data_IF_090900369464
#
_entry.id   IF_090900369464
#
_cell.length_a   1.000
_cell.length_b   1.000
_cell.length_c   1.000
_cell.angle_alpha   90.00
_cell.angle_beta   90.00
_cell.angle_gamma   90.00
#
_symmetry.space_group_name_H-M   'P 1'
#
loop_
_entity.id
_entity.type
_entity.pdbx_description
1 polymer ?
#
# COMPACT_ATOMS: atom_id res chain seq x y z
N UNK A 1 5.86 22.37 8.69
CA UNK A 1 4.34 22.52 9.51
C UNK A 1 4.28 21.06 10.07
N UNK A 2 3.38 21.03 11.11
CA UNK A 2 2.33 20.05 11.24
C UNK A 2 1.68 19.43 10.74
N UNK A 3 0.98 18.64 10.51
CA UNK A 3 -0.02 17.75 9.67
C UNK A 3 -1.72 18.14 9.76
N UNK A 4 -1.46 18.54 11.18
CA UNK A 4 -3.04 19.50 11.15
C UNK A 4 -3.09 20.66 11.11
N UNK A 5 -2.27 21.61 10.81
CA UNK A 5 -1.90 22.53 10.02
C UNK A 5 -1.65 22.65 8.45
N UNK A 6 -1.36 21.53 7.73
CA UNK A 6 -1.51 21.27 6.29
C UNK A 6 -2.72 21.07 6.04
N UNK A 7 -3.17 20.14 6.82
CA UNK A 7 -5.19 19.70 6.99
C UNK A 7 -6.11 20.82 6.97
N UNK A 8 -5.66 21.63 8.03
CA UNK A 8 -6.43 23.50 7.67
C UNK A 8 -6.54 23.82 6.63
N UNK A 9 -5.23 24.00 5.71
CA UNK A 9 -4.56 24.51 4.88
C UNK A 9 -5.68 23.74 3.38
N UNK A 10 -5.72 22.64 3.41
CA UNK A 10 -6.96 22.12 2.40
C UNK A 10 -8.41 22.50 2.85
N UNK A 11 -9.08 22.53 4.32
CA UNK A 11 -9.90 23.17 4.47
C UNK A 11 -10.41 24.64 4.14
N UNK A 12 -9.01 25.11 4.78
CA UNK A 12 -9.35 26.93 4.02
C UNK A 12 -9.73 26.58 2.57
N UNK A 13 -8.92 25.52 1.66
CA UNK A 13 -8.46 25.87 0.42
C UNK A 13 -7.70 26.72 -0.15
N UNK A 14 -6.91 27.14 0.50
CA UNK A 14 -5.44 27.60 0.48
C UNK A 14 -4.86 26.75 -0.54
N UNK A 15 -4.13 27.20 -1.54
CA UNK A 15 -3.27 26.64 -2.45
C UNK A 15 -1.69 26.02 -2.06
N UNK A 16 -1.10 26.40 -0.54
CA UNK A 16 -0.42 26.46 0.10
C UNK A 16 -0.64 25.19 0.67
N UNK A 17 -1.37 24.32 0.81
CA UNK A 17 -1.50 23.06 1.07
C UNK A 17 -0.93 22.25 0.62
N UNK A 18 -1.03 22.30 -0.74
CA UNK A 18 -0.28 21.38 -2.09
C UNK A 18 1.30 21.52 -2.04
N UNK A 19 1.75 22.83 -1.71
CA UNK A 19 3.29 22.91 -1.54
C UNK A 19 3.82 22.67 -0.54
N UNK A 20 3.19 22.75 0.68
CA UNK A 20 3.67 22.12 2.23
C UNK A 20 3.31 20.79 2.12
N UNK A 21 2.57 20.05 1.79
CA UNK A 21 2.52 18.74 1.49
C UNK A 21 3.32 18.38 0.45
N UNK A 22 4.08 18.66 -0.72
CA UNK A 22 4.75 18.31 -1.64
C UNK A 22 6.29 18.20 -0.98
N UNK A 23 6.44 19.71 -0.32
CA UNK A 23 7.57 19.92 0.86
C UNK A 23 7.99 18.52 1.71
N UNK A 24 7.08 18.33 2.39
CA UNK A 24 6.78 17.57 3.58
C UNK A 24 6.85 15.89 3.04
N UNK A 25 5.99 15.18 2.09
CA UNK A 25 6.09 14.00 1.63
C UNK A 25 6.31 13.94 0.75
N UNK A 26 7.32 14.94 -0.27
CA UNK A 26 7.19 14.47 -1.86
C UNK A 26 8.46 13.26 -1.63
N UNK A 27 8.88 13.28 -1.22
CA UNK A 27 10.30 11.98 -0.85
C UNK A 27 9.36 10.69 -1.25
N UNK A 28 8.51 10.67 -0.06
CA UNK A 28 7.55 9.22 0.26
C UNK A 28 6.92 9.36 -0.66
N UNK A 29 6.36 9.88 -1.55
CA UNK A 29 5.13 9.70 -2.13
C UNK A 29 5.56 9.65 -3.85
N UNK A 30 6.69 9.90 -3.82
CA UNK A 30 7.33 9.49 -5.00
C UNK A 30 8.48 8.41 -4.65
N UNK A 31 8.80 8.04 -3.66
CA UNK A 31 9.28 6.56 -3.12
C UNK A 31 8.48 5.68 -3.28
N UNK A 32 7.07 5.74 -3.23
CA UNK A 32 6.17 4.57 -3.47
C UNK A 32 5.68 4.45 -5.26
N UNK A 33 5.44 5.56 -5.36
CA UNK A 33 4.81 5.74 -6.90
C UNK A 33 5.95 5.09 -7.24
N UNK A 34 7.54 5.38 -7.36
CA UNK A 34 8.70 4.58 -8.40
C UNK A 34 9.11 3.40 -8.07
N UNK A 35 8.73 2.76 -7.12
CA UNK A 35 8.49 1.21 -6.52
C UNK A 35 7.28 0.58 -7.26
N UNK A 36 6.26 0.95 -7.74
CA UNK A 36 5.47 0.77 -8.40
C UNK A 36 5.43 0.82 -9.86
N UNK A 37 6.25 1.90 -10.39
CA UNK A 37 5.57 1.99 -11.92
C UNK A 37 7.13 1.62 -12.75
N UNK A 38 8.62 1.93 -11.60
CA UNK A 38 9.80 1.79 -12.56
C UNK A 38 10.34 2.69 -13.28
N UNK A 39 9.24 4.21 -13.44
CA UNK A 39 10.04 5.09 -14.13
C UNK A 39 9.83 6.39 -13.39
N UNK A 40 10.99 7.24 -13.01
CA UNK A 40 10.67 8.57 -12.22
C UNK A 40 9.81 9.45 -13.06
N UNK A 41 9.80 9.47 -14.27
CA UNK A 41 8.97 10.79 -15.08
C UNK A 41 7.32 10.07 -14.97
N UNK A 42 6.88 9.01 -15.31
CA UNK A 42 5.80 8.85 -14.39
C UNK A 42 5.28 8.95 -13.12
N UNK A 43 6.35 8.50 -12.11
CA UNK A 43 6.29 8.78 -10.76
C UNK A 43 5.83 10.31 -10.36
N UNK A 44 6.67 11.16 -10.99
CA UNK A 44 6.87 12.33 -10.90
C UNK A 44 4.95 12.96 -10.98
N UNK A 45 4.60 12.24 -12.65
CA UNK A 45 3.04 12.65 -12.32
C UNK A 45 2.31 12.30 -11.91
N UNK A 46 2.57 11.02 -11.61
CA UNK A 46 0.76 10.15 -10.57
C UNK A 46 1.14 10.89 -9.19
N UNK A 47 2.41 11.11 -8.75
CA UNK A 47 2.55 12.08 -7.35
C UNK A 47 1.63 13.30 -7.88
N UNK A 48 1.87 14.23 -8.35
CA UNK A 48 1.16 15.48 -8.29
C UNK A 48 -0.43 15.02 -8.87
N UNK A 49 -1.08 13.85 -9.44
CA UNK A 49 -2.00 13.42 -9.01
C UNK A 49 -2.73 12.89 -7.89
N UNK A 50 -1.65 12.38 -7.05
CA UNK A 50 -2.03 12.19 -5.71
C UNK A 50 -2.45 13.60 -4.91
N UNK A 51 -1.37 14.74 -4.51
CA UNK A 51 -2.06 16.01 -4.26
C UNK A 51 -3.25 16.42 -4.24
N UNK A 52 -3.57 16.38 -6.09
CA UNK A 52 -4.51 16.89 -6.63
C UNK A 52 -5.94 16.05 -6.34
N UNK A 53 -5.81 14.56 -5.79
CA UNK A 53 -7.20 13.91 -5.72
C UNK A 53 -7.11 14.28 -3.71
N UNK A 54 -5.56 14.46 -3.14
CA UNK A 54 -5.64 15.03 -1.75
C UNK A 54 -6.79 16.08 -1.65
N UNK A 55 -6.83 17.41 -2.90
CA UNK A 55 -7.07 18.55 -2.33
C UNK A 55 -8.73 18.20 -2.84
N UNK A 56 -9.00 17.22 -3.91
CA UNK A 56 -10.69 17.14 -4.10
C UNK A 56 -11.31 16.33 -2.81
N UNK A 57 -10.30 15.46 -2.45
CA UNK A 57 -11.07 14.91 -1.16
C UNK A 57 -10.83 15.41 0.96
N UNK A 58 -10.13 16.14 0.62
CA UNK A 58 -9.85 17.11 1.89
C UNK A 58 -10.47 18.29 1.33
N UNK A 59 -11.67 19.08 1.96
CA UNK A 59 -12.56 18.23 2.51
C UNK A 59 -13.40 17.53 1.85
N UNK A 60 -14.50 16.45 2.16
CA UNK A 60 -15.35 17.20 4.01
C UNK A 60 -14.24 15.86 4.56
N UNK A 61 -13.25 14.70 3.79
CA UNK A 61 -12.27 14.01 4.76
C UNK A 61 -11.59 14.52 5.52
N UNK A 62 -11.17 14.27 6.98
CA UNK A 62 -10.31 14.69 7.88
C UNK A 62 -9.55 13.76 8.56
N UNK A 63 -8.34 12.86 7.47
CA UNK A 63 -7.67 12.08 7.93
C UNK A 63 -6.97 12.44 9.18
N UNK A 64 -6.76 11.22 10.01
CA UNK A 64 -5.80 11.42 11.19
C UNK A 64 -4.53 11.32 11.59
N UNK A 65 -4.26 10.66 10.38
CA UNK A 65 -2.54 10.79 9.86
C UNK A 65 -2.52 11.00 8.08
N UNK A 66 -1.89 11.69 8.18
CA UNK A 66 -1.74 12.67 6.61
C UNK A 66 -0.83 11.94 5.92
N UNK A 67 0.38 11.77 6.45
CA UNK A 67 0.91 10.34 5.95
C UNK A 67 0.67 9.22 5.44
N UNK A 68 0.18 8.48 6.11
CA UNK A 68 -0.46 7.02 5.69
C UNK A 68 -1.79 7.55 4.48
N UNK A 69 -3.06 8.90 5.10
CA UNK A 69 -3.71 8.65 3.90
C UNK A 69 -3.01 9.01 2.45
N UNK A 70 -1.94 10.19 2.31
CA UNK A 70 -1.24 10.30 1.01
C UNK A 70 -0.32 9.18 0.58
N UNK A 71 0.24 7.86 1.84
CA UNK A 71 0.51 6.92 0.78
C UNK A 71 -0.24 6.21 0.32
N UNK A 72 -1.67 6.21 0.62
CA UNK A 72 -2.90 5.11 0.09
C UNK A 72 -3.39 6.06 -1.21
N UNK A 73 -3.57 7.16 -1.25
CA UNK A 73 -3.83 7.74 -2.60
C UNK A 73 -2.54 7.40 -3.66
N UNK A 74 -1.45 7.85 -3.55
CA UNK A 74 -0.39 7.58 -4.18
C UNK A 74 -0.03 6.01 -4.83
N UNK A 75 -0.01 5.35 -3.64
CA UNK A 75 0.15 3.74 -3.96
C UNK A 75 -1.38 3.49 -5.26
N UNK A 76 -2.52 3.60 -4.79
CA UNK A 76 -3.90 3.41 -5.70
C UNK A 76 -4.06 4.29 -6.66
N UNK A 77 -3.60 5.42 -6.82
CA UNK A 77 -3.15 5.92 -8.58
C UNK A 77 -1.87 5.38 -9.32
N UNK A 78 -0.88 4.78 -8.83
CA UNK A 78 0.13 4.21 -9.21
C UNK A 78 -0.24 2.67 -9.82
N UNK A 79 -0.62 2.23 -9.10
CA UNK A 79 -1.35 0.76 -9.53
C UNK A 79 -2.47 1.07 -10.25
N UNK A 80 -3.26 1.91 -10.67
CA UNK A 80 -3.98 2.00 -11.23
C UNK A 80 -3.28 2.10 -12.88
N UNK A 81 -2.66 3.03 -12.49
CA UNK A 81 -1.35 3.06 -14.10
C UNK A 81 -0.84 1.88 -14.64
N UNK A 82 -0.17 1.49 -13.36
CA UNK A 82 0.37 -0.09 -13.93
C UNK A 82 -0.73 -1.02 -14.12
N UNK A 83 -1.79 -1.34 -13.85
CA UNK A 83 -2.75 -2.42 -14.42
C UNK A 83 -2.88 -2.29 -16.02
N UNK A 84 -3.32 -0.65 -16.54
CA UNK A 84 -3.22 -0.04 -17.64
C UNK A 84 -2.08 -0.53 -18.45
N UNK A 85 -0.82 -0.18 -18.12
CA UNK A 85 0.05 -0.71 -19.08
C UNK A 85 0.57 -2.39 -19.17
N UNK A 86 0.13 -3.01 -18.21
CA UNK A 86 0.05 -4.69 -18.08
C UNK A 86 -1.37 -5.60 -19.16
N UNK A 87 -2.11 -4.57 -18.70
CA UNK A 87 -3.45 -4.75 -19.71
C UNK A 87 -3.03 -4.46 -20.87
N UNK A 88 -2.36 -3.80 -21.83
CA UNK A 88 -2.20 -3.59 -22.53
C UNK A 88 -1.23 -4.39 -23.06
N UNK A 89 -0.36 -4.84 -22.42
CA UNK A 89 0.46 -6.13 -22.60
C UNK A 89 -0.09 -7.71 -22.63
N UNK A 90 -0.43 -7.93 -21.63
CA UNK A 90 -0.90 -9.15 -21.47
C UNK A 90 -2.37 -9.54 -20.70
N UNK A 91 -2.85 -8.62 -21.22
CA UNK A 91 -4.64 -8.73 -20.02
C UNK A 91 -4.85 -8.53 -19.06
N UNK A 92 -5.33 -7.72 -18.16
CA UNK A 92 -5.29 -7.45 -17.08
C UNK A 92 -5.41 -8.26 -16.09
N UNK A 93 -5.65 -7.80 -14.48
CA UNK A 93 -5.84 -8.83 -13.64
C UNK A 93 -4.87 -8.73 -12.73
N UNK A 94 -3.43 -8.79 -13.13
CA UNK A 94 -2.27 -8.61 -12.41
C UNK A 94 -2.52 -8.51 -10.78
N UNK A 95 -2.69 -7.02 -10.17
CA UNK A 95 -2.94 -6.52 -9.28
C UNK A 95 -3.92 -6.98 -8.27
N UNK A 96 -5.49 -7.57 -9.23
CA UNK A 96 -5.99 -8.74 -8.32
C UNK A 96 -5.98 -10.00 -7.85
N UNK A 97 -4.99 -10.45 -8.84
CA UNK A 97 -4.55 -12.02 -8.96
C UNK A 97 -3.23 -11.90 -7.63
N UNK A 98 -2.89 -10.93 -7.34
CA UNK A 98 -1.84 -11.00 -6.31
C UNK A 98 -2.51 -10.52 -4.61
N UNK A 99 -3.54 -9.88 -4.99
CA UNK A 99 -4.25 -9.47 -3.82
C UNK A 99 -5.02 -10.73 -3.44
N UNK A 100 -5.53 -11.13 -4.02
CA UNK A 100 -6.21 -12.70 -3.93
C UNK A 100 -5.54 -13.55 -3.23
N UNK A 101 -3.83 -13.80 -3.25
CA UNK A 101 -2.98 -14.20 -2.83
C UNK A 101 -3.02 -14.18 -1.02
N UNK A 102 -3.86 -13.27 -0.87
CA UNK A 102 -3.80 -12.62 0.57
C UNK A 102 -5.65 -12.69 1.41
N UNK A 103 -6.40 -12.79 0.19
CA UNK A 103 -7.76 -13.22 0.70
C UNK A 103 -8.08 -14.62 0.99
N UNK A 104 -6.82 -15.34 0.95
CA UNK A 104 -7.03 -17.05 1.21
C UNK A 104 -6.57 -16.96 2.80
N UNK A 105 -5.89 -15.64 3.13
CA UNK A 105 -5.64 -15.79 4.77
C UNK A 105 -6.63 -15.51 5.66
N UNK A 106 -7.13 -14.27 4.82
CA UNK A 106 -8.15 -13.29 5.28
C UNK A 106 -9.77 -13.76 4.92
N UNK A 107 -9.96 -14.36 5.64
CA UNK A 107 -11.66 -14.82 5.62
C UNK A 107 -12.38 -14.39 4.58
N UNK A 108 -13.25 -13.76 3.51
CA UNK A 108 -14.28 -13.61 3.28
C UNK A 108 -15.54 -14.28 3.48
N UNK A 109 -16.11 -13.93 5.03
CA UNK A 109 -17.15 -13.47 5.21
C UNK A 109 -18.27 -12.52 5.29
N UNK A 110 -18.70 -12.78 4.37
CA UNK A 110 -19.39 -11.88 3.72
C UNK A 110 -20.53 -11.58 4.97
N UNK A 111 -20.81 -11.79 6.26
CA UNK A 111 -21.60 -11.62 7.22
C UNK A 111 -20.72 -10.92 8.60
N UNK A 112 -19.82 -10.31 8.16
CA UNK A 112 -18.72 -9.11 9.57
C UNK A 112 -18.88 -7.99 8.55
N UNK A 113 -20.35 -7.51 8.48
CA UNK A 113 -20.01 -6.26 8.35
C UNK A 113 -20.13 -5.12 9.31
N UNK A 114 -20.84 -5.47 10.74
CA UNK A 114 -20.71 -5.37 11.98
C UNK A 114 -19.93 -5.05 13.31
N UNK A 115 -18.44 -5.44 12.96
CA UNK A 115 -17.61 -5.26 14.35
C UNK A 115 -16.33 -5.62 13.84
N UNK A 116 -15.64 -5.38 12.60
CA UNK A 116 -14.29 -5.85 11.99
C UNK A 116 -13.67 -4.02 13.00
N UNK A 117 -12.96 -4.26 13.90
CA UNK A 117 -12.56 -2.99 14.28
C UNK A 117 -11.16 -2.77 13.49
N UNK A 118 -11.25 -1.76 12.38
CA UNK A 118 -10.05 -2.02 11.38
C UNK A 118 -8.76 -1.74 11.76
N UNK A 119 -9.05 -1.09 12.87
CA UNK A 119 -7.70 0.14 13.54
C UNK A 119 -6.98 -1.38 14.14
N UNK A 120 -8.04 -2.18 14.89
CA UNK A 120 -7.24 -3.40 15.58
C UNK A 120 -6.93 -4.48 14.63
N UNK A 121 -7.22 -4.67 13.42
CA UNK A 121 -6.85 -4.95 12.69
C UNK A 121 -5.14 -4.60 11.82
N UNK A 122 -5.30 -3.35 11.89
CA UNK A 122 -4.18 -2.82 11.44
C UNK A 122 -3.14 -2.66 12.08
N UNK A 123 -3.44 -2.67 13.41
CA UNK A 123 -2.39 -2.91 14.08
C UNK A 123 -1.79 -4.35 14.61
N UNK A 124 -2.78 -5.26 14.34
CA UNK A 124 -2.24 -6.64 14.00
C UNK A 124 -1.76 -6.83 13.23
N UNK A 125 -1.36 -6.52 11.77
CA UNK A 125 -0.81 -7.05 10.97
C UNK A 125 0.14 -6.41 10.97
N UNK A 126 0.71 -5.04 11.66
CA UNK A 126 1.86 -4.09 11.76
C UNK A 126 2.40 -4.81 12.69
N UNK A 127 1.74 -5.65 13.84
CA UNK A 127 3.01 -6.22 14.90
C UNK A 127 3.10 -7.52 14.36
N UNK A 128 2.77 -7.80 13.46
CA UNK A 128 2.96 -9.61 12.87
C UNK A 128 4.44 -9.03 11.79
N UNK A 129 4.18 -8.18 11.16
CA UNK A 129 5.32 -7.69 10.39
C UNK A 129 6.30 -7.14 10.89
N UNK A 130 6.37 -6.75 12.04
CA UNK A 130 7.45 -6.26 12.86
C UNK A 130 8.05 -7.00 13.41
N UNK A 131 7.13 -8.17 13.88
CA UNK A 131 7.85 -9.49 14.36
C UNK A 131 8.97 -10.35 12.81
N UNK A 132 8.82 -10.10 11.88
CA UNK A 132 9.08 -10.64 10.85
C UNK A 132 11.00 -10.35 11.11
N UNK A 133 11.81 -11.69 10.61
CA UNK A 133 12.97 -11.36 10.29
C UNK A 133 13.06 -9.93 9.03
N UNK A 134 14.17 -9.54 8.89
CA UNK A 134 14.01 -8.51 7.62
C UNK A 134 13.85 -8.37 6.36
N UNK A 135 14.49 -9.56 6.06
CA UNK A 135 13.97 -10.20 4.52
C UNK A 135 12.92 -10.67 4.51
N UNK A 136 12.39 -11.90 4.98
CA UNK A 136 11.15 -11.97 5.17
C UNK A 136 9.75 -10.65 5.19
N UNK A 137 9.76 -9.56 5.76
CA UNK A 137 9.00 -8.49 5.84
C UNK A 137 9.58 -7.76 4.80
N UNK A 138 10.49 -7.29 3.79
CA UNK A 138 10.79 -7.00 2.98
C UNK A 138 10.00 -7.66 1.47
N UNK A 139 10.48 -9.00 1.88
CA UNK A 139 9.54 -9.85 0.71
C UNK A 139 8.25 -10.12 0.39
N UNK A 140 7.93 -9.57 1.52
CA UNK A 140 6.38 -9.39 2.09
C UNK A 140 5.50 -8.30 1.80
N UNK A 141 6.32 -7.11 2.07
CA UNK A 141 6.10 -5.63 1.66
C UNK A 141 6.58 -5.41 0.12
N UNK A 142 6.91 -6.04 -0.36
CA UNK A 142 7.15 -5.90 -1.98
C UNK A 142 6.44 -6.76 -2.77
N UNK A 143 5.69 -7.72 -2.18
CA UNK A 143 4.48 -8.43 -2.93
C UNK A 143 3.58 -8.03 -2.77
N UNK A 144 2.92 -7.62 -1.80
CA UNK A 144 1.34 -6.70 -1.27
C UNK A 144 1.63 -5.54 -1.80
N UNK A 145 2.18 -4.70 -0.94
CA UNK A 145 2.20 -3.40 -0.81
C UNK A 145 2.71 -2.54 -2.19
N UNK A 146 3.66 -2.84 -2.81
CA UNK A 146 4.15 -2.31 -4.06
C UNK A 146 3.55 -3.45 -5.32
N UNK A 147 3.23 -4.38 -5.03
CA UNK A 147 2.77 -5.62 -5.97
C UNK A 147 3.73 -5.60 -7.03
N UNK A 148 5.05 -6.26 -6.49
CA UNK A 148 6.48 -6.49 -7.27
C UNK A 148 6.14 -7.94 -7.82
N UNK A 149 6.60 -8.20 -9.24
CA UNK A 149 6.53 -9.53 -9.29
C UNK A 149 7.61 -10.50 -8.75
N UNK A 150 7.55 -11.67 -8.63
CA UNK A 150 8.25 -12.62 -8.03
C UNK A 150 9.81 -12.19 -8.67
N UNK A 151 9.85 -12.42 -10.06
CA UNK A 151 11.47 -12.63 -10.66
C UNK A 151 11.70 -10.95 -10.07
N UNK A 152 11.07 -9.94 -9.97
CA UNK A 152 11.58 -8.55 -9.80
C UNK A 152 12.37 -8.70 -8.29
N UNK A 153 11.19 -9.23 -7.30
CA UNK A 153 11.80 -9.34 -6.03
C UNK A 153 13.09 -10.29 -5.88
N UNK A 154 12.99 -11.63 -6.52
CA UNK A 154 14.25 -12.52 -6.60
C UNK A 154 15.56 -11.89 -7.07
N UNK A 155 15.70 -10.87 -7.87
CA UNK A 155 16.60 -9.95 -8.87
C UNK A 155 17.29 -9.18 -7.71
N UNK A 156 16.18 -8.25 -7.14
CA UNK A 156 16.31 -7.23 -5.93
C UNK A 156 17.17 -7.48 -5.33
N UNK A 157 17.15 -8.95 -4.72
CA UNK A 157 17.72 -9.53 -3.12
C UNK A 157 18.15 -10.31 -3.24
N UNK A 158 18.77 -10.79 -4.78
CA UNK A 158 20.03 -11.67 -4.85
C UNK A 158 19.87 -13.22 -4.26
N UNK A 159 17.89 -13.26 -4.36
CA UNK A 159 17.87 -14.68 -4.24
C UNK A 159 16.82 -15.45 -4.94
N UNK A 160 16.53 -16.76 -5.38
CA UNK A 160 15.59 -17.64 -6.18
C UNK A 160 14.57 -17.27 -6.08
N UNK A 161 13.66 -17.44 -7.00
CA UNK A 161 12.05 -17.54 -7.46
C UNK A 161 11.51 -18.08 -6.06
N UNK A 162 12.14 -19.57 -6.66
CA UNK A 162 11.25 -20.80 -5.81
C UNK A 162 11.86 -20.37 -4.25
N UNK A 163 12.82 -19.83 -3.85
CA UNK A 163 12.91 -19.43 -2.42
C UNK A 163 12.05 -18.04 -1.87
N UNK A 164 11.78 -16.61 -2.84
CA UNK A 164 10.54 -16.14 -2.65
C UNK A 164 8.95 -16.63 -2.59
N UNK A 165 8.77 -17.62 -3.00
CA UNK A 165 7.57 -18.10 -3.56
C UNK A 165 7.16 -18.85 -1.97
N UNK A 166 8.55 -19.35 -1.50
CA UNK A 166 8.51 -20.65 -0.37
C UNK A 166 7.75 -19.39 1.07
N UNK A 167 9.43 -18.50 0.89
CA UNK A 167 8.54 -17.20 1.98
C UNK A 167 7.53 -17.14 1.85
N UNK A 168 6.80 -16.23 0.60
CA UNK A 168 5.39 -15.95 0.84
C UNK A 168 4.72 -17.06 1.40
N UNK A 169 4.10 -18.12 0.81
CA UNK A 169 3.76 -19.23 1.19
C UNK A 169 4.14 -19.20 2.61
N UNK A 170 4.69 -19.50 3.24
CA UNK A 170 5.16 -20.09 4.30
C UNK A 170 4.54 -18.18 5.47
N UNK A 171 4.56 -17.22 5.05
CA UNK A 171 4.39 -16.38 5.76
C UNK A 171 2.57 -16.06 5.75
N UNK A 172 1.66 -16.34 3.94
CA UNK A 172 0.55 -16.53 4.63
C UNK A 172 0.14 -17.09 5.56
N UNK A 173 0.43 -18.74 5.81
CA UNK A 173 0.24 -19.30 6.46
C UNK A 173 0.57 -18.89 7.76
N UNK A 174 1.48 -18.20 8.21
CA UNK A 174 1.77 -17.87 9.78
C UNK A 174 1.05 -16.72 9.74
N UNK A 175 0.48 -15.47 9.27
CA UNK A 175 -0.67 -14.45 9.02
C UNK A 175 -1.95 -15.07 9.78
N UNK A 176 -1.81 -16.12 8.76
CA UNK A 176 -3.33 -16.88 8.73
C UNK A 176 -3.73 -17.55 10.29
N UNK A 177 -2.70 -17.93 10.83
CA UNK A 177 -2.77 -18.52 12.25
C UNK A 177 -2.39 -17.68 13.52
N UNK A 178 -1.53 -16.54 13.02
CA UNK A 178 -1.70 -15.18 13.71
C UNK A 178 -3.29 -14.20 13.81
N UNK A 179 -3.93 -14.23 13.13
CA UNK A 179 -4.76 -13.64 12.72
C UNK A 179 -5.89 -14.22 13.64
N UNK A 180 -5.89 -15.33 13.42
CA UNK A 180 -6.73 -16.46 14.11
C UNK A 180 -6.78 -16.33 15.77
N UNK A 181 -5.48 -16.05 16.20
CA UNK A 181 -4.93 -16.37 18.28
C UNK A 181 -5.53 -14.89 18.19
N UNK A 182 -5.21 -13.72 17.57
CA UNK A 182 -5.88 -12.59 18.01
C UNK A 182 -7.46 -12.10 17.80
N UNK A 183 -7.99 -13.18 18.11
CA UNK A 183 -9.87 -12.98 17.63
C UNK A 183 -10.30 -12.81 16.13
N UNK A 184 -9.66 -12.50 14.92
CA UNK A 184 -9.70 -12.45 14.12
C UNK A 184 -10.08 -13.61 12.75
N UNK A 185 -11.27 -13.92 13.30
CA UNK A 185 -11.32 -15.60 12.97
C UNK A 185 -11.79 -15.63 11.03
N UNK A 186 -10.55 -16.33 10.74
CA UNK A 186 -10.93 -16.45 9.17
C UNK A 186 -11.44 -17.65 8.43
#
# INVERSE_FOLDING_TARGET
MKDEEIVELYFSRSEDAISETALKYGNYCSYISQNILHSKEDAEEYVNDAYFAAWKTIPPQRPHNLKTFLGKLTRNISLKKQEKYQAAKRGGGYVDTVLSELEECIASNSSIEDSIDYSALIECINSFLSSLPSLNRIVFVRRYWYVSPISEIAEQYNISESKVKSILFRLRKRLKEYLGKEGFFI
#
